data_IF_781670180532
#
_entry.id   IF_781670180532
#
_cell.length_a   1.000
_cell.length_b   1.000
_cell.length_c   1.000
_cell.angle_alpha   90.00
_cell.angle_beta   90.00
_cell.angle_gamma   90.00
#
_symmetry.space_group_name_H-M   'P 1'
#
loop_
_entity.id
_entity.type
_entity.pdbx_description
1 polymer ?
#
# COMPACT_ATOMS: atom_id res chain seq x y z
N UNK A 1 -7.70 -9.71 12.71
CA UNK A 1 -6.61 -8.85 12.01
C UNK A 1 -5.22 -9.25 12.52
N UNK A 2 -4.50 -9.86 11.85
CA UNK A 2 -3.39 -10.44 12.69
C UNK A 2 -2.12 -9.48 12.24
N UNK A 3 -1.56 -8.72 13.50
CA UNK A 3 -0.42 -8.60 13.40
C UNK A 3 1.22 -9.29 12.65
N UNK A 4 1.67 -8.91 11.41
CA UNK A 4 2.97 -9.65 11.53
C UNK A 4 4.52 -8.51 11.69
N UNK A 5 5.63 -8.82 11.23
CA UNK A 5 6.39 -8.09 11.43
C UNK A 5 7.87 -9.32 10.28
N UNK A 6 8.42 -8.31 9.51
CA UNK A 6 9.58 -8.58 8.94
C UNK A 6 10.70 -8.58 9.46
N UNK A 7 11.53 -9.51 9.62
CA UNK A 7 12.77 -10.14 10.06
C UNK A 7 13.89 -8.72 10.09
N UNK A 8 14.23 -8.03 11.45
CA UNK A 8 15.23 -6.92 11.58
C UNK A 8 16.23 -7.02 10.83
N UNK A 9 16.71 -5.76 9.77
CA UNK A 9 17.90 -5.27 9.06
C UNK A 9 16.96 -6.25 6.91
N UNK A 10 16.02 -6.27 7.03
CA UNK A 10 15.36 -6.84 5.83
C UNK A 10 15.59 -5.67 4.80
N UNK A 11 16.21 -6.13 3.59
CA UNK A 11 16.51 -5.51 2.87
C UNK A 11 15.36 -5.09 1.76
N UNK A 12 14.82 -3.62 1.58
CA UNK A 12 13.78 -3.75 0.65
C UNK A 12 14.03 -2.39 -0.37
N UNK A 13 13.19 -2.41 -1.30
CA UNK A 13 13.82 -1.92 -2.84
C UNK A 13 12.96 -0.81 -3.29
N UNK A 14 12.56 0.38 -3.20
CA UNK A 14 11.82 1.57 -4.02
C UNK A 14 12.63 1.71 -5.39
N UNK A 15 11.71 2.06 -6.50
CA UNK A 15 11.80 2.50 -7.56
C UNK A 15 11.44 4.05 -7.36
N UNK A 16 11.64 4.93 -7.80
CA UNK A 16 10.89 6.90 -7.50
C UNK A 16 11.57 7.42 -8.83
N UNK A 17 10.98 8.73 -8.71
CA UNK A 17 10.81 9.59 -10.19
C UNK A 17 12.26 10.18 -9.36
N UNK A 18 13.70 10.51 -10.09
CA UNK A 18 15.08 11.40 -9.77
C UNK A 18 14.88 12.57 -9.23
N UNK A 19 13.91 13.30 -9.13
CA UNK A 19 13.81 14.70 -8.35
C UNK A 19 13.77 14.54 -7.61
N UNK A 20 13.51 13.19 -6.69
CA UNK A 20 13.44 12.52 -5.16
C UNK A 20 14.57 12.14 -4.67
N UNK A 21 16.05 11.94 -5.60
CA UNK A 21 16.85 10.76 -5.18
C UNK A 21 17.83 12.09 -4.18
N UNK A 22 17.54 13.27 -3.46
CA UNK A 22 18.14 14.38 -2.32
C UNK A 22 17.65 13.60 -1.21
N UNK A 23 15.74 12.90 -1.39
CA UNK A 23 15.32 12.45 -0.11
C UNK A 23 14.88 11.30 -0.26
N UNK A 24 15.59 9.93 -0.50
CA UNK A 24 14.87 8.84 -1.14
C UNK A 24 13.93 8.13 -0.22
N UNK A 25 14.43 8.32 1.24
CA UNK A 25 12.92 8.07 2.41
C UNK A 25 11.67 9.31 2.98
N UNK A 26 11.54 10.39 1.62
CA UNK A 26 10.51 10.89 1.52
C UNK A 26 9.10 10.51 0.95
N UNK A 27 7.91 10.29 1.27
CA UNK A 27 6.73 10.08 1.18
C UNK A 27 5.91 10.73 0.02
N UNK A 28 6.62 12.17 -0.04
CA UNK A 28 6.04 13.17 -0.62
C UNK A 28 5.62 12.99 -1.59
N UNK A 29 5.76 12.45 -2.41
CA UNK A 29 5.11 12.15 -4.01
C UNK A 29 4.09 11.47 -4.25
N UNK A 30 4.28 10.52 -3.10
CA UNK A 30 2.77 9.30 -2.69
C UNK A 30 1.82 10.29 -2.38
N UNK A 31 1.81 11.70 -1.33
CA UNK A 31 1.25 11.88 -0.22
C UNK A 31 0.51 13.26 -1.35
N UNK A 32 1.17 13.69 -2.15
CA UNK A 32 0.78 14.69 -3.38
C UNK A 32 -0.49 14.19 -4.78
N UNK A 33 -0.27 12.46 -4.82
CA UNK A 33 -1.50 11.54 -5.14
C UNK A 33 -2.55 10.60 -4.64
N UNK A 34 -1.96 10.84 -3.55
CA UNK A 34 -3.05 9.17 -3.08
C UNK A 34 -1.89 8.00 -3.46
N UNK A 35 -2.54 7.02 -3.23
CA UNK A 35 -2.21 5.59 -4.08
C UNK A 35 -2.63 4.49 -3.58
N UNK A 36 -2.90 3.73 -4.00
CA UNK A 36 -3.49 1.81 -3.72
C UNK A 36 -3.46 1.89 -1.95
N UNK A 37 -2.72 2.12 -1.53
CA UNK A 37 -2.46 1.87 0.38
C UNK A 37 -2.29 3.62 0.80
N UNK A 38 -2.63 4.89 0.19
CA UNK A 38 -2.36 6.12 1.26
C UNK A 38 -3.64 7.28 0.50
N UNK A 39 -4.26 7.97 1.26
CA UNK A 39 -4.71 8.72 0.51
C UNK A 39 -3.57 9.88 0.66
N UNK A 40 -4.44 11.05 -0.54
CA UNK A 40 -4.23 12.77 -0.53
C UNK A 40 -3.27 13.35 0.72
N UNK A 41 -2.35 14.08 0.76
CA UNK A 41 -1.96 14.71 1.97
C UNK A 41 -1.01 13.44 2.59
N UNK A 42 -1.48 12.12 2.42
CA UNK A 42 -0.61 11.25 3.67
C UNK A 42 0.64 10.56 3.28
N UNK A 43 1.69 11.04 3.19
CA UNK A 43 2.84 10.49 3.00
C UNK A 43 3.16 8.77 3.36
N UNK A 44 3.92 8.00 2.00
CA UNK A 44 3.88 6.65 2.17
C UNK A 44 5.03 6.56 1.69
N UNK A 45 5.57 5.22 1.83
CA UNK A 45 6.47 4.35 1.21
C UNK A 45 6.28 3.02 0.59
N UNK A 46 6.44 3.04 -0.92
CA UNK A 46 5.99 1.99 -1.76
C UNK A 46 7.15 0.87 -1.89
N UNK A 47 7.25 0.01 -0.80
CA UNK A 47 8.39 -0.87 -0.99
C UNK A 47 8.24 -2.39 -1.20
N UNK A 48 9.61 -2.67 -2.08
CA UNK A 48 9.28 -4.11 -2.02
C UNK A 48 10.21 -5.40 -1.88
N UNK A 49 10.06 -6.52 -1.38
CA UNK A 49 11.72 -6.99 -1.43
C UNK A 49 12.14 -7.89 -2.36
N UNK A 50 11.80 -7.38 -3.78
CA UNK A 50 12.44 -7.85 -4.56
C UNK A 50 12.54 -6.28 -5.62
N UNK A 51 13.93 -6.44 -5.88
CA UNK A 51 14.08 -5.07 -6.97
C UNK A 51 13.74 -5.27 -8.33
N UNK A 52 13.39 -6.30 -8.79
CA UNK A 52 12.64 -6.57 -9.99
C UNK A 52 10.86 -5.97 -9.94
N UNK A 53 10.39 -6.45 -8.85
CA UNK A 53 9.05 -5.96 -8.26
C UNK A 53 9.55 -4.58 -8.28
N UNK A 54 9.65 -3.69 -7.78
CA UNK A 54 10.13 -2.57 -7.58
C UNK A 54 9.94 -1.79 -8.47
N UNK A 55 10.57 -1.87 -9.91
CA UNK A 55 10.88 -1.50 -11.09
C UNK A 55 9.65 -1.81 -12.28
N UNK A 56 9.08 -2.87 -11.78
CA UNK A 56 7.55 -3.84 -12.63
C UNK A 56 6.57 -2.65 -11.67
N UNK A 57 6.45 -2.59 -10.62
CA UNK A 57 5.43 -1.35 -9.66
C UNK A 57 5.76 0.08 -9.99
N UNK A 58 6.93 0.75 -10.39
CA UNK A 58 7.01 1.82 -11.11
C UNK A 58 6.74 2.04 -12.33
N UNK A 59 7.09 1.20 -13.42
CA UNK A 59 6.63 1.26 -14.36
C UNK A 59 4.93 1.52 -14.92
N UNK A 60 4.17 0.47 -13.77
CA UNK A 60 2.69 0.39 -13.57
C UNK A 60 2.04 -0.12 -15.72
N UNK A 61 1.56 0.61 -15.98
CA UNK A 61 0.72 0.04 -17.62
C UNK A 61 2.12 1.01 -18.95
N UNK A 62 3.11 1.56 -18.30
CA UNK A 62 3.96 2.21 -19.01
C UNK A 62 4.66 0.95 -20.03
N UNK A 63 4.68 1.30 -21.45
CA UNK A 63 5.22 0.52 -22.10
C UNK A 63 6.43 0.63 -22.29
N UNK A 64 6.99 1.50 -21.32
CA UNK A 64 8.50 1.12 -21.11
C UNK A 64 8.34 1.75 -19.72
N UNK A 65 9.88 1.49 -19.12
CA UNK A 65 10.38 1.90 -17.74
C UNK A 65 10.98 3.03 -17.94
N UNK A 66 10.07 3.97 -17.38
CA UNK A 66 10.62 5.55 -17.15
C UNK A 66 12.05 5.71 -16.30
N UNK A 67 13.05 6.36 -16.71
CA UNK A 67 13.72 6.86 -15.83
C UNK A 67 13.17 7.15 -14.51
N UNK A 68 13.95 5.98 -13.69
CA UNK A 68 13.95 6.12 -11.96
C UNK A 68 15.34 6.05 -11.33
N UNK A 69 15.40 6.62 -10.06
CA UNK A 69 16.29 6.18 -9.14
C UNK A 69 15.83 5.00 -8.50
N UNK A 70 16.56 4.10 -8.17
CA UNK A 70 16.66 2.55 -7.58
C UNK A 70 17.27 2.63 -5.84
N UNK A 71 16.55 2.59 -5.08
CA UNK A 71 17.04 2.72 -3.66
C UNK A 71 17.21 1.31 -3.08
N UNK A 72 18.10 0.61 -2.58
CA UNK A 72 17.78 -0.31 -1.71
C UNK A 72 17.69 0.66 0.14
N UNK A 73 17.24 -0.09 1.17
CA UNK A 73 16.61 0.25 2.41
C UNK A 73 16.50 -0.97 3.40
N UNK A 74 17.81 -0.37 4.16
CA UNK A 74 17.49 -1.83 5.77
C UNK A 74 16.64 -1.43 6.48
N UNK A 75 15.14 -1.78 6.73
CA UNK A 75 14.55 -2.02 7.90
C UNK A 75 14.40 -2.95 8.52
N UNK A 76 13.55 -2.38 9.25
CA UNK A 76 12.83 -3.04 10.76
C UNK A 76 11.42 -2.83 11.11
N UNK A 77 10.65 -3.87 10.27
CA UNK A 77 8.92 -3.32 10.12
C UNK A 77 8.41 -4.08 10.99
N UNK A 78 7.88 -3.67 12.10
CA UNK A 78 6.81 -4.05 13.05
C UNK A 78 5.42 -3.49 12.66
N UNK A 79 4.47 -4.24 13.57
CA UNK A 79 2.88 -3.88 13.37
C UNK A 79 2.08 -3.76 11.63
N UNK A 80 3.14 -5.22 10.70
CA UNK A 80 2.31 -5.25 9.31
C UNK A 80 1.31 -5.64 9.58
N UNK A 81 0.34 -5.54 8.82
CA UNK A 81 -0.62 -5.73 8.36
C UNK A 81 -0.64 -7.04 7.29
N UNK A 82 -0.72 -8.51 7.34
CA UNK A 82 -0.97 -9.30 6.56
C UNK A 82 -1.78 -9.19 5.72
N UNK A 83 -2.30 -8.57 3.94
CA UNK A 83 -2.97 -8.48 3.05
C UNK A 83 -3.57 -9.89 2.25
N UNK A 84 -1.72 -11.04 2.92
CA UNK A 84 -2.26 -12.20 1.92
C UNK A 84 -3.49 -13.04 3.01
N UNK A 85 -3.60 -12.74 3.99
CA UNK A 85 -4.71 -13.48 5.00
C UNK A 85 -5.55 -13.36 5.16
N UNK A 86 -6.03 -11.98 4.11
CA UNK A 86 -7.34 -11.10 3.83
C UNK A 86 -8.51 -12.20 3.58
N UNK A 87 -8.21 -13.77 2.92
CA UNK A 87 -9.12 -14.69 3.10
C UNK A 87 -9.12 -15.88 3.88
N UNK A 88 -8.22 -16.03 4.77
CA UNK A 88 -8.16 -16.91 5.72
C UNK A 88 -8.13 -16.81 7.16
N UNK A 89 -9.00 -17.00 7.90
CA UNK A 89 -8.96 -17.19 9.34
C UNK A 89 -10.02 -15.80 10.24
N UNK A 90 -10.09 -15.27 11.18
CA UNK A 90 -11.12 -15.24 11.57
C UNK A 90 -11.78 -13.56 11.10
N UNK A 91 -12.88 -13.25 10.85
CA UNK A 91 -13.38 -12.27 9.76
C UNK A 91 -12.92 -10.71 9.97
N UNK A 92 -11.94 -10.33 8.72
CA UNK A 92 -11.82 -8.97 8.72
C UNK A 92 -13.53 -8.04 8.74
N UNK A 93 -12.90 -7.37 8.96
CA UNK A 93 -13.72 -6.01 8.60
C UNK A 93 -14.20 -5.82 6.92
N UNK A 94 -15.51 -5.76 6.85
CA UNK A 94 -15.88 -5.39 5.52
C UNK A 94 -14.94 -4.14 4.70
N UNK A 95 -14.61 -3.36 5.18
CA UNK A 95 -13.93 -2.40 4.90
C UNK A 95 -12.06 -2.62 4.35
N UNK A 96 -11.58 -3.96 4.86
CA UNK A 96 -10.51 -4.45 4.29
C UNK A 96 -10.80 -5.25 3.02
N UNK A 97 -11.88 -5.67 2.73
CA UNK A 97 -12.23 -6.60 1.12
C UNK A 97 -12.79 -5.62 0.66
N UNK A 98 -13.06 -4.20 0.30
CA UNK A 98 -13.02 -3.05 -0.44
C UNK A 98 -11.69 -2.51 -0.77
N UNK A 99 -10.39 -2.78 -0.34
CA UNK A 99 -9.15 -2.64 -0.80
C UNK A 99 -8.90 -2.15 -2.88
N UNK A 100 -10.25 -3.05 -3.16
CA UNK A 100 -10.60 -2.23 -4.66
C UNK A 100 -11.10 -1.45 -5.12
N UNK A 101 -11.32 -0.53 -4.23
CA UNK A 101 -12.00 1.45 -4.10
C UNK A 101 -10.95 1.47 -4.51
N UNK A 102 -10.67 2.77 -5.45
CA UNK A 102 -9.33 3.12 -5.22
C UNK A 102 -9.75 4.63 -4.08
N UNK A 103 -8.30 4.47 -2.97
CA UNK A 103 -8.18 5.27 -1.98
C UNK A 103 -8.25 6.49 -2.58
N UNK A 104 -7.88 6.91 -3.41
CA UNK A 104 -7.26 8.25 -4.09
C UNK A 104 -8.98 8.91 -4.24
N UNK A 105 -9.78 8.24 -3.84
CA UNK A 105 -11.28 8.53 -3.87
C UNK A 105 -12.24 8.59 -2.53
N UNK A 106 -12.53 10.12 -2.15
CA UNK A 106 -13.40 10.12 -1.48
C UNK A 106 -14.46 9.23 -0.78
N UNK A 107 -14.36 8.54 0.14
CA UNK A 107 -15.91 7.52 0.65
C UNK A 107 -16.53 8.89 0.50
N UNK A 108 -17.76 8.36 -0.39
CA UNK A 108 -19.13 9.29 -0.31
C UNK A 108 -19.76 8.25 0.87
N UNK A 109 -19.63 9.41 1.86
CA UNK A 109 -21.11 8.91 3.23
C UNK A 109 -21.84 9.37 2.16
N UNK A 110 -22.50 7.47 2.29
CA UNK A 110 -23.90 7.45 1.98
C UNK A 110 -24.35 6.22 1.67
N UNK A 111 -23.21 5.16 1.26
CA UNK A 111 -23.77 3.51 1.42
C UNK A 111 -24.29 3.07 2.23
N UNK A 112 -25.34 2.70 2.31
CA UNK A 112 -26.27 2.12 3.36
C UNK A 112 -25.84 0.71 3.48
N UNK A 113 -24.49 0.04 4.71
CA UNK A 113 -24.35 -1.02 5.09
C UNK A 113 -25.40 -1.79 5.30
N UNK A 114 -25.95 -3.17 4.47
CA UNK A 114 -27.06 -3.93 4.31
C UNK A 114 -27.10 -4.86 5.74
N UNK A 115 -26.80 -3.83 6.99
CA UNK A 115 -27.31 -4.56 8.00
C UNK A 115 -28.53 -5.68 7.97
N UNK A 116 -28.21 -6.80 6.93
CA UNK A 116 -29.46 -7.97 7.36
C UNK A 116 -29.88 -7.95 8.87
N UNK A 117 -31.09 -7.33 8.99
CA UNK A 117 -31.37 -8.01 10.59
C UNK A 117 -31.71 -9.38 10.66
N UNK A 118 -30.86 -10.01 11.65
CA UNK A 118 -32.04 -11.47 12.05
C UNK A 118 -33.18 -10.75 13.04
N UNK A 119 -34.44 -11.26 12.25
CA UNK A 119 -35.37 -11.74 12.95
C UNK A 119 -35.50 -13.11 13.28
N UNK A 120 -35.33 -12.90 14.68
CA UNK A 120 -36.06 -14.07 15.05
C UNK A 120 -37.45 -14.17 14.86
N UNK A 121 -38.11 -15.31 14.91
CA UNK A 121 -39.83 -15.53 14.45
C UNK A 121 -40.05 -16.89 13.88
#
# INVERSE_FOLDING_TARGET
MMLTHLPAGTTLYRAHTPRWASRPASGAGAANRGGRFNREGVEALYLSLEELTALREYQQTSPFLPPCTLCSYTATLENLVDLRQLHHGEPWDDLWHDWREDWRRPHRAGTPSRRRSRRHG
#
